data_IF_021223600511
#
_entry.id   IF_021223600511
#
_cell.length_a   1.000
_cell.length_b   1.000
_cell.length_c   1.000
_cell.angle_alpha   90.00
_cell.angle_beta   90.00
_cell.angle_gamma   90.00
#
_symmetry.space_group_name_H-M   'P 1'
#
loop_
_entity.id
_entity.type
_entity.pdbx_description
1 polymer ?
#
# COMPACT_ATOMS: atom_id res chain seq x y z
N UNK A 1 -13.85 -23.09 -39.22
CA UNK A 1 -13.36 -22.19 -38.74
C UNK A 1 -14.66 -21.88 -37.22
N UNK A 2 -14.41 -22.50 -36.32
CA UNK A 2 -15.41 -22.60 -35.15
C UNK A 2 -15.22 -21.02 -33.97
N UNK A 3 -16.23 -21.11 -33.57
CA UNK A 3 -15.85 -19.64 -32.76
C UNK A 3 -15.57 -20.06 -31.47
N UNK A 4 -14.61 -18.92 -30.57
CA UNK A 4 -13.85 -18.97 -29.28
C UNK A 4 -15.02 -19.25 -28.05
N UNK A 5 -15.16 -19.98 -27.50
CA UNK A 5 -16.17 -20.19 -26.49
C UNK A 5 -16.68 -19.10 -25.62
N UNK A 6 -17.44 -18.67 -24.66
CA UNK A 6 -17.47 -17.26 -24.11
C UNK A 6 -16.38 -17.43 -22.58
N UNK A 7 -16.08 -16.33 -22.14
CA UNK A 7 -15.25 -16.70 -20.72
C UNK A 7 -15.99 -17.22 -19.85
N UNK A 8 -15.64 -18.12 -18.98
CA UNK A 8 -16.43 -19.00 -17.94
C UNK A 8 -16.47 -18.40 -16.54
N UNK A 9 -17.33 -17.51 -16.26
CA UNK A 9 -17.62 -17.07 -14.84
C UNK A 9 -18.43 -17.99 -14.13
N UNK A 10 -17.29 -18.04 -13.43
CA UNK A 10 -17.91 -19.24 -12.61
C UNK A 10 -18.83 -18.29 -11.16
N UNK A 11 -19.90 -19.03 -11.22
CA UNK A 11 -20.80 -19.12 -10.49
C UNK A 11 -20.37 -19.16 -9.06
N UNK A 12 -20.22 -18.19 -8.02
CA UNK A 12 -19.74 -18.28 -6.58
C UNK A 12 -21.15 -19.77 -6.11
N UNK A 13 -20.10 -20.77 -5.64
CA UNK A 13 -20.84 -21.60 -4.95
C UNK A 13 -21.79 -21.37 -3.48
N UNK A 14 -22.71 -21.37 -3.80
CA UNK A 14 -24.15 -20.86 -2.81
C UNK A 14 -23.96 -22.90 -1.99
N UNK A 15 -23.57 -22.47 -0.71
CA UNK A 15 -23.94 -23.70 0.55
C UNK A 15 -25.25 -23.20 0.56
N UNK A 16 -26.17 -23.83 0.09
CA UNK A 16 -27.62 -23.85 0.62
C UNK A 16 -27.22 -23.61 2.90
N UNK A 17 -27.86 -22.67 3.15
CA UNK A 17 -27.11 -22.71 4.51
C UNK A 17 -27.82 -21.15 5.18
N UNK A 18 -29.18 -21.09 5.73
CA UNK A 18 -29.58 -20.00 5.92
C UNK A 18 -29.10 -18.19 6.06
N UNK A 19 -29.92 -17.77 5.50
CA UNK A 19 -29.99 -16.23 5.14
C UNK A 19 -29.98 -15.22 6.68
N UNK A 20 -29.07 -14.66 7.17
CA UNK A 20 -29.21 -13.83 8.45
C UNK A 20 -28.39 -12.47 7.72
N UNK A 21 -29.37 -11.15 7.10
CA UNK A 21 -29.35 -9.94 6.95
C UNK A 21 -28.50 -9.26 8.16
N UNK A 22 -27.60 -8.80 8.01
CA UNK A 22 -26.83 -7.36 8.61
C UNK A 22 -26.96 -6.82 7.94
N UNK A 23 -27.90 -5.33 7.86
CA UNK A 23 -28.10 -3.98 7.52
C UNK A 23 -26.76 -3.81 8.54
N UNK A 24 -25.76 -3.36 7.78
CA UNK A 24 -24.63 -2.03 8.43
C UNK A 24 -25.36 -0.88 7.69
N UNK A 25 -25.89 -0.07 8.76
CA UNK A 25 -26.08 1.32 8.48
C UNK A 25 -24.89 2.10 8.49
N UNK A 26 -25.14 2.86 7.39
CA UNK A 26 -24.05 4.32 6.97
C UNK A 26 -24.71 5.58 7.32
N UNK A 27 -24.61 6.55 8.11
CA UNK A 27 -25.07 7.87 8.41
C UNK A 27 -23.82 8.36 7.93
N UNK A 28 -24.70 8.84 6.54
CA UNK A 28 -24.11 10.20 5.88
C UNK A 28 -24.71 11.54 5.90
N UNK A 29 -24.13 12.45 6.75
CA UNK A 29 -24.47 13.71 6.64
C UNK A 29 -24.41 14.56 5.64
N UNK A 30 -25.13 15.00 4.63
CA UNK A 30 -25.38 16.15 3.35
C UNK A 30 -25.61 17.38 4.31
N UNK A 31 -24.47 17.93 3.86
CA UNK A 31 -25.01 19.70 3.95
C UNK A 31 -24.31 20.12 2.79
N UNK A 32 -25.81 21.33 2.05
CA UNK A 32 -25.30 21.35 0.50
C UNK A 32 -25.44 23.10 1.13
N UNK A 33 -24.83 23.85 0.29
CA UNK A 33 -24.67 25.19 -0.12
C UNK A 33 -25.26 26.16 -1.30
N UNK A 34 -26.47 26.28 -1.05
CA UNK A 34 -26.81 27.17 -2.49
C UNK A 34 -26.29 28.67 -2.07
N UNK A 35 -25.89 29.72 -2.37
CA UNK A 35 -25.60 31.49 -2.29
C UNK A 35 -26.86 32.29 -2.26
N UNK A 36 -25.99 32.91 -1.32
CA UNK A 36 -26.63 34.30 -1.26
C UNK A 36 -28.01 35.31 -1.23
N UNK A 37 -28.23 36.21 -1.16
CA UNK A 37 -27.07 37.36 -0.59
C UNK A 37 -27.13 38.58 0.42
N UNK A 38 -25.93 38.89 0.81
CA UNK A 38 -26.15 40.02 1.65
C UNK A 38 -26.56 40.66 2.68
N UNK A 39 -25.82 40.72 3.60
CA UNK A 39 -26.62 41.99 4.98
C UNK A 39 -25.54 42.14 6.06
N UNK A 40 -24.89 43.25 5.89
CA UNK A 40 -23.70 43.70 7.02
C UNK A 40 -24.34 43.82 8.50
N UNK A 41 -23.63 42.70 9.16
CA UNK A 41 -23.58 43.18 10.79
C UNK A 41 -22.46 42.45 11.17
N UNK A 42 -21.54 43.44 11.24
CA UNK A 42 -20.54 43.17 13.05
C UNK A 42 -20.95 42.27 14.38
N UNK A 43 -21.48 41.73 14.05
CA UNK A 43 -21.36 40.90 15.37
C UNK A 43 -20.88 39.77 15.85
N UNK A 44 -20.64 39.53 17.55
CA UNK A 44 -19.55 38.40 17.60
C UNK A 44 -19.03 37.40 16.97
N UNK A 45 -17.61 37.16 16.74
CA UNK A 45 -17.59 35.43 16.53
C UNK A 45 -18.08 34.80 17.97
N UNK A 46 -18.83 34.02 17.75
CA UNK A 46 -19.43 33.27 18.81
C UNK A 46 -18.30 32.09 18.63
N UNK A 47 -17.35 31.85 19.98
CA UNK A 47 -16.80 31.15 20.22
C UNK A 47 -17.32 30.05 20.17
N UNK A 48 -17.27 28.53 19.62
CA UNK A 48 -17.94 27.50 20.50
C UNK A 48 -17.15 27.33 21.63
N UNK A 49 -17.37 28.28 22.72
CA UNK A 49 -16.76 27.69 23.74
C UNK A 49 -18.09 26.64 24.36
N UNK A 50 -17.90 25.27 23.63
CA UNK A 50 -18.06 24.02 24.89
C UNK A 50 -17.47 24.66 25.80
N UNK A 51 -18.02 24.22 26.84
CA UNK A 51 -17.07 24.30 28.45
C UNK A 51 -16.88 23.02 28.16
N UNK A 52 -15.25 22.35 28.14
CA UNK A 52 -15.15 21.13 28.59
C UNK A 52 -15.74 20.69 29.40
N UNK A 53 -16.55 19.66 29.88
CA UNK A 53 -17.15 19.81 30.96
C UNK A 53 -16.66 19.93 32.16
N UNK A 54 -16.84 20.46 33.70
CA UNK A 54 -16.62 20.77 35.03
C UNK A 54 -16.42 19.24 35.38
N UNK A 55 -15.29 18.05 34.91
CA UNK A 55 -16.02 16.66 35.50
C UNK A 55 -14.21 15.66 35.68
N UNK A 56 -13.38 16.44 35.11
CA UNK A 56 -11.85 15.75 35.46
C UNK A 56 -11.23 15.69 36.43
N UNK A 57 -11.69 15.40 37.47
CA UNK A 57 -11.49 15.14 38.84
C UNK A 57 -9.82 14.21 38.73
N UNK A 58 -8.35 14.39 38.77
CA UNK A 58 -7.87 13.84 38.86
C UNK A 58 -6.71 13.48 37.47
N UNK A 59 -7.49 14.37 36.18
CA UNK A 59 -7.13 14.32 34.81
C UNK A 59 -5.13 14.84 35.34
N UNK A 60 -3.68 14.07 34.12
CA UNK A 60 -2.56 14.93 34.76
C UNK A 60 -2.33 15.79 34.53
N UNK A 61 -1.94 16.70 35.25
CA UNK A 61 -1.43 18.49 34.81
C UNK A 61 -0.29 18.61 33.76
N UNK A 62 -0.62 18.86 32.44
CA UNK A 62 0.89 19.25 31.62
C UNK A 62 0.80 20.53 32.21
N UNK A 63 2.09 21.31 32.75
CA UNK A 63 2.61 22.43 32.92
C UNK A 63 2.60 22.97 31.43
N UNK A 64 2.08 24.30 31.34
CA UNK A 64 2.33 25.09 30.33
C UNK A 64 3.74 25.89 30.32
N UNK A 65 4.58 25.72 29.42
CA UNK A 65 6.07 26.48 29.27
C UNK A 65 5.58 27.04 27.91
N UNK A 66 6.15 28.19 28.68
CA UNK A 66 6.08 29.19 27.47
C UNK A 66 7.26 29.31 26.22
N UNK A 67 7.00 28.46 25.04
CA UNK A 67 7.71 28.23 24.03
C UNK A 67 7.69 29.29 22.48
N UNK A 68 8.46 29.83 22.12
CA UNK A 68 8.20 30.25 21.36
C UNK A 68 9.17 30.38 19.60
N UNK A 69 8.16 30.45 18.79
CA UNK A 69 9.13 30.40 17.41
C UNK A 69 8.85 31.04 16.31
N UNK A 70 9.51 32.06 15.95
CA UNK A 70 9.18 33.35 14.68
C UNK A 70 8.64 32.14 13.21
N UNK A 71 7.30 32.74 12.78
CA UNK A 71 7.83 32.11 11.34
C UNK A 71 7.48 32.96 10.43
N UNK A 72 8.40 33.77 9.88
CA UNK A 72 8.30 34.44 8.30
C UNK A 72 7.95 36.06 8.71
N UNK A 73 8.18 36.46 10.36
CA UNK A 73 7.99 37.27 11.00
C UNK A 73 6.31 37.31 11.80
N UNK A 74 5.88 36.11 12.08
CA UNK A 74 4.65 35.35 13.00
C UNK A 74 5.48 34.98 13.95
N UNK A 75 5.08 35.45 15.04
CA UNK A 75 5.39 34.83 16.57
C UNK A 75 4.74 33.79 17.09
N UNK A 76 4.16 32.63 17.18
CA UNK A 76 3.97 31.74 17.52
C UNK A 76 4.32 31.17 18.74
N UNK A 77 3.52 30.74 19.68
CA UNK A 77 3.44 29.84 21.26
C UNK A 77 3.19 28.85 21.22
N UNK A 78 3.96 28.01 21.77
CA UNK A 78 3.79 26.56 21.55
C UNK A 78 4.17 26.10 22.98
N UNK A 79 3.10 26.21 24.18
CA UNK A 79 3.29 26.08 25.34
C UNK A 79 3.94 24.96 25.78
N UNK A 80 3.65 23.82 25.03
CA UNK A 80 3.50 22.19 25.23
C UNK A 80 4.77 21.64 24.19
N UNK A 81 5.73 22.27 23.63
CA UNK A 81 6.68 21.73 23.17
C UNK A 81 7.91 21.24 23.55
N UNK A 82 7.86 20.60 24.99
CA UNK A 82 8.40 19.71 26.21
C UNK A 82 7.86 19.17 25.96
N UNK A 83 6.61 18.37 25.59
CA UNK A 83 6.24 17.01 25.15
C UNK A 83 6.55 16.12 24.25
N UNK A 84 7.39 17.24 23.30
CA UNK A 84 7.79 16.31 22.12
C UNK A 84 9.41 15.86 21.83
N UNK A 85 9.72 15.61 23.32
CA UNK A 85 10.76 14.94 23.48
C UNK A 85 10.80 13.86 24.58
N UNK A 86 10.27 12.67 23.91
CA UNK A 86 9.87 11.09 24.34
C UNK A 86 11.06 10.63 25.14
N UNK A 87 12.28 11.13 25.34
CA UNK A 87 13.57 10.82 26.08
C UNK A 87 13.34 11.87 27.71
N UNK A 88 13.14 12.92 27.64
CA UNK A 88 12.34 14.25 29.12
C UNK A 88 11.74 13.01 29.67
N UNK A 89 12.69 13.14 31.22
CA UNK A 89 11.91 12.07 32.49
C UNK A 89 10.42 12.81 32.60
N UNK A 90 10.12 14.53 32.66
CA UNK A 90 8.64 14.96 32.73
C UNK A 90 8.02 14.34 31.70
N UNK A 91 8.53 14.36 30.35
CA UNK A 91 7.64 14.16 29.41
C UNK A 91 6.53 12.06 29.65
N UNK A 92 8.09 11.62 29.98
CA UNK A 92 7.53 10.23 30.53
C UNK A 92 6.90 9.97 31.16
N UNK A 93 6.54 10.92 32.54
CA UNK A 93 6.11 10.60 33.82
C UNK A 93 4.80 11.24 33.33
N UNK A 94 4.35 12.46 32.61
CA UNK A 94 3.11 12.64 32.44
C UNK A 94 2.31 11.91 31.45
N UNK A 95 3.02 11.27 30.42
CA UNK A 95 2.76 9.78 29.21
C UNK A 95 2.17 8.87 30.56
N UNK A 96 2.69 8.42 31.38
CA UNK A 96 2.42 7.32 32.01
C UNK A 96 0.93 7.76 32.73
N UNK A 97 0.98 8.92 34.01
CA UNK A 97 0.01 9.78 34.12
C UNK A 97 -1.10 9.83 33.38
N UNK A 98 -1.07 9.87 31.88
CA UNK A 98 -2.02 9.98 31.17
C UNK A 98 -2.75 8.38 30.82
N UNK A 99 -2.18 7.56 30.50
CA UNK A 99 -2.26 6.01 30.29
C UNK A 99 -2.77 5.62 31.13
N UNK A 100 -2.30 5.82 32.56
CA UNK A 100 -2.73 5.47 33.70
C UNK A 100 -4.58 5.92 34.05
N UNK A 101 -4.40 7.25 33.72
CA UNK A 101 -5.66 8.15 33.71
C UNK A 101 -6.97 6.94 32.98
N UNK A 102 -6.18 7.43 31.74
CA UNK A 102 -7.09 6.52 30.18
C UNK A 102 -7.47 5.29 30.81
N UNK A 103 -6.89 4.68 31.36
CA UNK A 103 -6.77 2.83 31.50
C UNK A 103 -7.99 2.41 32.75
N UNK A 104 -8.16 3.55 33.90
CA UNK A 104 -9.02 3.90 34.59
C UNK A 104 -10.59 4.25 34.03
N UNK A 105 -10.34 5.46 33.51
CA UNK A 105 -11.70 5.60 33.21
C UNK A 105 -12.47 4.93 31.93
N UNK A 106 -11.29 3.92 31.70
CA UNK A 106 -12.16 3.02 30.25
C UNK A 106 -12.53 1.81 30.89
N UNK A 107 -11.74 1.08 32.03
CA UNK A 107 -12.09 0.06 33.13
C UNK A 107 -13.27 0.71 33.85
N UNK A 108 -13.27 1.60 34.52
CA UNK A 108 -14.86 1.59 34.70
C UNK A 108 -16.17 2.06 33.77
N UNK A 109 -15.84 1.48 32.67
CA UNK A 109 -17.24 1.95 31.28
C UNK A 109 -17.86 0.56 31.98
N UNK A 110 -19.20 0.96 31.94
CA UNK A 110 -20.08 -0.08 32.21
C UNK A 110 -20.45 -1.02 31.18
N UNK A 111 -19.93 -0.77 29.93
CA UNK A 111 -20.28 -1.10 28.77
C UNK A 111 -19.13 -1.93 28.23
N UNK A 112 -17.92 -1.83 28.76
CA UNK A 112 -16.48 -2.32 27.92
C UNK A 112 -16.76 -3.57 28.04
N UNK A 113 -17.37 -4.55 29.31
CA UNK A 113 -16.83 -6.07 29.11
C UNK A 113 -18.07 -6.47 27.89
N UNK A 114 -19.13 -5.90 27.70
CA UNK A 114 -20.21 -6.50 26.84
C UNK A 114 -19.69 -6.25 25.68
N UNK A 115 -19.19 -4.75 25.44
CA UNK A 115 -18.55 -4.83 23.60
C UNK A 115 -17.64 -5.17 23.88
N UNK A 116 -16.34 -5.75 24.58
CA UNK A 116 -15.25 -6.30 24.49
C UNK A 116 -15.96 -7.74 23.73
N UNK A 117 -16.56 -8.66 24.33
CA UNK A 117 -17.22 -9.74 24.26
C UNK A 117 -17.90 -9.62 23.04
N UNK A 118 -18.76 -8.32 22.70
CA UNK A 118 -19.47 -8.74 21.45
C UNK A 118 -18.37 -8.22 20.48
N UNK A 119 -17.22 -7.57 20.17
CA UNK A 119 -16.35 -7.60 19.18
C UNK A 119 -15.46 -8.78 18.95
N UNK A 120 -14.98 -9.53 19.97
CA UNK A 120 -14.48 -11.07 20.21
C UNK A 120 -15.19 -12.37 19.41
N UNK A 121 -16.77 -12.34 19.79
CA UNK A 121 -17.37 -13.13 18.96
C UNK A 121 -17.62 -12.30 17.82
N UNK A 122 -17.24 -10.96 17.18
CA UNK A 122 -18.02 -10.28 15.93
C UNK A 122 -16.61 -11.10 14.65
N UNK A 123 -15.32 -10.59 15.61
CA UNK A 123 -14.10 -11.37 15.09
C UNK A 123 -14.12 -12.54 14.68
N UNK A 124 -14.14 -13.25 15.95
CA UNK A 124 -13.90 -14.70 15.64
C UNK A 124 -14.87 -15.46 14.60
N UNK A 125 -16.28 -14.47 14.16
CA UNK A 125 -17.44 -15.55 13.35
C UNK A 125 -16.96 -15.64 11.89
N UNK A 126 -15.76 -14.34 12.00
CA UNK A 126 -15.26 -14.19 10.34
C UNK A 126 -14.87 -15.74 9.87
N UNK A 127 -14.68 -15.20 8.44
CA UNK A 127 -13.98 -17.13 7.81
C UNK A 127 -12.35 -15.80 7.66
N UNK A 128 -11.76 -17.06 7.44
CA UNK A 128 -10.49 -16.61 7.08
C UNK A 128 -10.71 -15.97 5.73
N UNK A 129 -8.99 -14.71 5.57
CA UNK A 129 -8.86 -14.43 3.86
C UNK A 129 -7.48 -13.83 3.65
N UNK A 130 -7.56 -13.93 2.45
CA UNK A 130 -6.81 -13.60 1.73
C UNK A 130 -6.35 -12.51 1.44
N UNK A 131 -5.01 -12.27 1.48
CA UNK A 131 -4.79 -10.37 1.18
C UNK A 131 -3.47 -10.32 0.52
N UNK A 132 -3.41 -9.49 -0.14
CA UNK A 132 -2.10 -9.38 -0.67
C UNK A 132 -2.01 -10.49 -1.90
N UNK A 133 -2.80 -11.24 -2.18
CA UNK A 133 -2.32 -11.73 -3.69
C UNK A 133 -1.08 -11.66 -4.93
N UNK A 134 -0.16 -12.52 -4.90
CA UNK A 134 1.26 -12.23 -6.09
C UNK A 134 0.78 -13.54 -6.30
N UNK A 135 0.82 -13.79 -8.01
CA UNK A 135 1.11 -15.16 -8.67
C UNK A 135 2.09 -14.45 -9.50
N UNK A 136 3.47 -15.95 -9.59
CA UNK A 136 4.41 -15.57 -10.04
C UNK A 136 4.91 -17.01 -10.18
N UNK A 137 5.63 -17.59 -11.09
CA UNK A 137 6.11 -19.01 -11.77
C UNK A 137 4.89 -20.25 -11.76
N UNK A 138 3.97 -19.82 -11.55
CA UNK A 138 2.84 -20.70 -11.23
C UNK A 138 2.11 -21.03 -10.13
N UNK A 139 2.86 -20.20 -9.00
CA UNK A 139 2.77 -20.60 -7.47
C UNK A 139 1.84 -19.02 -6.87
N UNK A 140 0.89 -19.18 -6.20
CA UNK A 140 0.12 -18.15 -5.55
C UNK A 140 0.65 -17.97 -4.35
N UNK A 141 0.88 -16.66 -4.06
CA UNK A 141 1.29 -16.03 -2.42
C UNK A 141 -0.23 -15.22 -2.02
N UNK A 142 0.19 -15.56 -0.65
CA UNK A 142 -0.73 -14.86 0.05
C UNK A 142 -0.58 -14.67 1.57
N UNK A 143 -1.21 -13.69 2.20
CA UNK A 143 -1.28 -13.49 3.53
C UNK A 143 -2.64 -13.78 3.70
N UNK A 144 -2.86 -14.83 4.67
CA UNK A 144 -3.84 -15.75 5.11
C UNK A 144 -3.83 -14.74 6.64
N UNK A 145 -5.45 -14.29 6.49
CA UNK A 145 -5.63 -13.28 7.84
C UNK A 145 -7.11 -14.72 8.53
N UNK A 146 -6.37 -15.12 9.61
CA UNK A 146 -7.11 -16.01 10.47
C UNK A 146 -7.50 -15.25 11.65
N UNK A 147 -9.24 -15.34 12.21
CA UNK A 147 -9.39 -13.96 12.95
C UNK A 147 -9.13 -14.34 14.63
N UNK A 148 -8.51 -15.81 14.90
CA UNK A 148 -7.98 -16.19 15.84
C UNK A 148 -6.56 -16.04 16.28
N UNK A 149 -5.89 -15.62 15.26
CA UNK A 149 -4.62 -15.13 15.27
C UNK A 149 -3.95 -13.76 15.21
N UNK A 150 -2.48 -13.43 15.90
CA UNK A 150 -2.47 -11.74 15.98
C UNK A 150 -2.02 -11.41 14.64
N UNK A 151 -1.48 -12.09 14.23
CA UNK A 151 -0.54 -11.53 12.91
C UNK A 151 -1.32 -12.71 11.95
N UNK A 152 -1.14 -11.73 10.33
CA UNK A 152 -1.05 -12.96 9.16
C UNK A 152 -0.39 -13.50 8.82
N UNK A 153 -0.65 -14.79 8.50
CA UNK A 153 0.28 -16.11 7.81
C UNK A 153 0.65 -16.23 6.24
N UNK A 154 2.06 -15.75 5.53
CA UNK A 154 2.40 -16.00 4.73
C UNK A 154 2.49 -17.17 4.18
N UNK A 155 1.80 -17.73 3.00
CA UNK A 155 1.12 -19.21 2.39
C UNK A 155 1.64 -18.98 0.80
N UNK A 156 1.53 -20.32 0.56
CA UNK A 156 1.50 -20.38 -0.98
C UNK A 156 0.64 -21.50 -1.27
N UNK A 157 -0.58 -21.39 -2.56
CA UNK A 157 -1.26 -21.71 -3.45
C UNK A 157 -1.09 -22.72 -4.97
N UNK A 158 -1.53 -23.58 -5.11
CA UNK A 158 -1.26 -23.71 -6.30
C UNK A 158 -2.43 -22.52 -7.26
N UNK A 159 -3.47 -21.96 -6.57
CA UNK A 159 -4.83 -21.42 -7.30
C UNK A 159 -5.71 -21.19 -6.27
N UNK A 160 -6.45 -20.27 -6.67
CA UNK A 160 -7.30 -19.69 -5.94
C UNK A 160 -8.72 -20.68 -5.91
N UNK A 161 -8.85 -21.90 -6.61
CA UNK A 161 -9.60 -22.42 -6.55
C UNK A 161 -9.40 -23.83 -5.43
N UNK A 162 -8.18 -24.28 -5.76
CA UNK A 162 -7.64 -25.09 -4.80
C UNK A 162 -6.46 -24.93 -3.69
N UNK A 163 -7.88 -24.62 -2.57
CA UNK A 163 -7.34 -24.32 -0.94
C UNK A 163 -6.78 -25.19 -0.55
N UNK A 164 -7.31 -26.73 -0.88
CA UNK A 164 -6.41 -27.47 -0.06
C UNK A 164 -4.70 -27.61 -0.07
N UNK A 165 -4.40 -26.94 -1.60
CA UNK A 165 -3.35 -27.10 -1.76
C UNK A 165 -2.07 -25.96 -1.01
N UNK A 166 -2.71 -25.26 -0.13
CA UNK A 166 -2.11 -24.08 0.77
C UNK A 166 -0.95 -25.29 1.77
N UNK A 167 -0.21 -24.18 1.41
CA UNK A 167 1.31 -24.38 2.31
C UNK A 167 1.55 -23.66 3.44
N UNK A 168 1.91 -23.50 4.47
CA UNK A 168 2.38 -21.99 4.97
C UNK A 168 4.07 -21.94 4.84
N UNK A 169 4.54 -20.62 4.46
CA UNK A 169 5.63 -21.01 4.10
C UNK A 169 6.22 -19.54 5.39
N UNK A 170 5.43 -18.93 5.71
CA UNK A 170 6.09 -18.10 7.17
C UNK A 170 5.18 -17.94 7.91
N UNK A 171 5.55 -17.56 9.42
CA UNK A 171 4.25 -17.44 10.54
C UNK A 171 5.33 -16.72 11.52
N UNK A 172 5.00 -15.41 11.37
CA UNK A 172 4.85 -14.41 12.31
C UNK A 172 5.13 -14.51 13.75
N UNK A 173 3.54 -15.27 13.96
CA UNK A 173 3.39 -15.68 15.64
C UNK A 173 4.28 -17.23 15.75
N UNK A 174 4.45 -17.63 15.27
CA UNK A 174 5.50 -18.84 15.84
C UNK A 174 6.93 -18.24 16.03
N UNK A 175 7.37 -17.06 15.68
CA UNK A 175 8.74 -16.69 15.72
C UNK A 175 8.71 -15.77 16.87
N UNK A 176 7.79 -14.69 17.23
CA UNK A 176 7.05 -13.65 18.22
C UNK A 176 5.79 -14.31 18.69
N UNK A 177 5.80 -14.96 20.08
CA UNK A 177 4.57 -15.27 20.67
C UNK A 177 3.77 -14.29 20.78
N UNK A 178 4.37 -12.76 21.14
CA UNK A 178 4.04 -11.57 22.11
C UNK A 178 3.07 -10.28 20.68
N UNK A 179 3.55 -10.90 19.63
CA UNK A 179 2.72 -10.31 18.18
C UNK A 179 3.85 -9.26 17.96
N UNK A 180 4.84 -9.12 18.47
CA UNK A 180 5.34 -8.08 17.97
C UNK A 180 6.00 -7.73 16.75
N UNK A 181 6.00 -8.89 15.75
CA UNK A 181 6.95 -9.47 14.64
C UNK A 181 5.10 -9.15 13.41
N UNK A 182 5.64 -8.43 12.50
CA UNK A 182 4.35 -8.50 11.61
C UNK A 182 5.17 -8.55 9.91
N UNK A 183 4.61 -9.34 8.61
CA UNK A 183 4.98 -9.03 7.45
C UNK A 183 3.99 -7.76 7.10
N UNK A 184 5.17 -6.92 6.89
CA UNK A 184 4.09 -5.95 5.87
C UNK A 184 4.32 -5.93 4.44
N UNK A 185 4.81 -6.26 3.60
CA UNK A 185 4.92 -6.98 2.26
C UNK A 185 5.64 -8.44 2.14
N UNK A 186 5.04 -8.33 0.87
CA UNK A 186 5.68 -9.66 0.25
C UNK A 186 6.29 -9.34 -1.74
N UNK A 187 7.29 -10.11 -1.89
CA UNK A 187 7.70 -9.89 -3.22
C UNK A 187 8.09 -11.26 -3.53
N UNK A 188 7.26 -11.99 -4.29
CA UNK A 188 8.08 -13.78 -5.00
C UNK A 188 8.95 -13.05 -5.99
N UNK A 189 9.64 -13.95 -6.18
CA UNK A 189 10.60 -14.08 -7.21
C UNK A 189 10.57 -14.25 -8.80
N UNK A 190 10.49 -14.02 -9.72
CA UNK A 190 9.83 -14.24 -11.09
C UNK A 190 9.33 -15.54 -11.04
N UNK A 191 10.23 -16.78 -11.37
CA UNK A 191 10.11 -17.52 -10.92
C UNK A 191 9.37 -18.56 -10.00
N UNK A 192 8.70 -17.85 -8.55
CA UNK A 192 8.05 -18.39 -8.19
C UNK A 192 8.88 -19.39 -6.86
N UNK A 193 10.30 -19.41 -7.00
CA UNK A 193 10.92 -19.85 -5.84
C UNK A 193 11.47 -19.58 -5.08
N UNK A 194 11.61 -18.52 -4.73
CA UNK A 194 11.17 -17.43 -3.47
C UNK A 194 10.61 -16.33 -3.29
N UNK A 195 10.53 -16.12 -1.98
CA UNK A 195 9.80 -14.85 -1.75
C UNK A 195 11.05 -13.48 -0.37
N UNK A 196 11.16 -12.45 -0.70
CA UNK A 196 11.44 -11.56 0.11
C UNK A 196 10.22 -11.24 0.60
N UNK A 197 10.40 -10.92 2.09
CA UNK A 197 9.43 -10.68 3.00
C UNK A 197 9.95 -9.71 3.50
N UNK A 198 9.09 -8.37 4.08
CA UNK A 198 9.74 -7.09 4.70
C UNK A 198 8.93 -7.79 6.61
N UNK A 199 9.54 -7.76 7.18
CA UNK A 199 9.04 -8.01 8.69
C UNK A 199 9.38 -6.49 9.66
N UNK A 200 8.33 -6.07 10.09
CA UNK A 200 8.51 -4.93 10.97
C UNK A 200 8.60 -5.79 12.54
N UNK A 201 9.30 -5.19 12.73
CA UNK A 201 9.51 -4.92 14.22
C UNK A 201 8.84 -4.65 15.28
N UNK A 202 8.28 -4.39 16.73
CA UNK A 202 8.05 -3.45 17.37
C UNK A 202 9.34 -2.04 17.80
N UNK A 203 9.24 -0.80 17.73
CA UNK A 203 9.75 0.16 17.88
C UNK A 203 10.76 0.33 16.86
N UNK A 204 11.15 -0.61 15.45
CA UNK A 204 11.48 -0.69 14.29
C UNK A 204 11.94 0.65 13.44
N UNK A 205 13.06 1.27 13.09
CA UNK A 205 12.96 2.29 12.55
C UNK A 205 13.25 1.91 11.00
N UNK A 206 12.31 1.10 10.63
CA UNK A 206 12.03 0.45 9.42
C UNK A 206 11.65 -0.95 9.01
N UNK A 207 11.42 -1.67 8.34
CA UNK A 207 11.44 -3.28 8.15
C UNK A 207 12.78 -3.76 7.72
N UNK A 208 13.03 -5.00 8.10
CA UNK A 208 13.89 -6.00 7.92
C UNK A 208 13.58 -6.66 6.78
N UNK A 209 13.89 -7.23 5.68
CA UNK A 209 13.48 -7.81 4.48
C UNK A 209 14.84 -9.10 4.92
N UNK A 210 14.22 -10.21 4.75
CA UNK A 210 14.54 -11.46 4.24
C UNK A 210 14.23 -12.17 3.35
N UNK A 211 14.96 -13.18 2.87
CA UNK A 211 14.45 -13.99 1.64
C UNK A 211 14.16 -15.53 1.86
N UNK A 212 12.97 -16.10 1.77
CA UNK A 212 13.18 -17.41 2.28
C UNK A 212 12.61 -18.14 0.37
N UNK A 213 13.55 -19.42 0.88
CA UNK A 213 13.54 -20.66 -0.06
C UNK A 213 12.87 -21.20 -0.58
N UNK A 214 11.78 -21.73 -0.83
CA UNK A 214 10.22 -22.37 -1.33
C UNK A 214 10.95 -23.70 -1.38
N UNK A 215 12.02 -23.89 -2.22
CA UNK A 215 12.90 -25.37 -2.05
C UNK A 215 13.45 -26.45 -1.47
N UNK A 216 14.38 -24.99 -0.55
CA UNK A 216 14.97 -25.37 0.67
C UNK A 216 14.31 -25.99 1.78
N UNK A 217 13.22 -26.74 1.40
CA UNK A 217 12.38 -26.47 2.75
C UNK A 217 11.39 -25.23 3.57
N UNK A 218 11.62 -24.45 2.55
CA UNK A 218 10.98 -23.08 3.44
C UNK A 218 12.15 -22.31 4.28
N UNK A 219 13.75 -23.10 4.27
CA UNK A 219 14.28 -22.11 5.06
C UNK A 219 14.98 -20.80 4.60
N UNK A 220 15.18 -19.39 5.44
CA UNK A 220 15.91 -18.12 5.12
C UNK A 220 17.11 -18.53 4.64
N UNK A 221 17.36 -17.60 3.25
CA UNK A 221 18.50 -17.50 3.35
C UNK A 221 19.48 -16.37 4.32
N UNK A 222 20.86 -16.39 4.13
CA UNK A 222 21.58 -15.57 5.11
C UNK A 222 21.54 -14.36 4.92
N UNK A 223 20.93 -14.07 4.01
CA UNK A 223 20.55 -12.63 2.94
C UNK A 223 19.61 -11.80 4.10
N UNK A 224 19.90 -10.63 4.95
CA UNK A 224 19.19 -9.51 5.73
C UNK A 224 19.39 -7.70 4.80
N UNK A 225 18.33 -7.55 4.50
CA UNK A 225 18.19 -6.16 3.70
C UNK A 225 17.52 -5.19 5.23
N UNK A 226 18.06 -4.15 5.94
CA UNK A 226 17.54 -3.51 6.80
C UNK A 226 17.20 -1.67 6.23
N UNK A 227 16.17 -0.94 6.98
CA UNK A 227 16.07 0.34 7.09
C UNK A 227 15.38 0.41 5.26
N UNK A 228 14.50 -0.94 4.83
CA UNK A 228 13.83 -1.14 3.81
C UNK A 228 12.47 -0.12 3.53
N UNK A 229 11.75 0.10 4.35
CA UNK A 229 10.69 1.00 4.93
C UNK A 229 10.90 2.15 5.91
N UNK A 230 10.67 3.40 5.28
CA UNK A 230 10.22 4.13 6.76
C UNK A 230 8.62 4.66 7.24
N UNK A 231 8.68 4.95 8.30
CA UNK A 231 7.31 5.22 8.58
C UNK A 231 6.78 6.90 7.82
N UNK A 232 5.39 6.37 7.39
CA UNK A 232 5.02 7.51 6.33
C UNK A 232 5.20 7.56 5.02
N UNK A 233 6.40 6.90 4.70
CA UNK A 233 6.87 6.55 3.67
C UNK A 233 6.75 5.68 2.71
N UNK A 234 6.60 4.54 3.12
CA UNK A 234 6.86 3.31 2.84
C UNK A 234 7.81 2.69 2.52
N UNK A 235 8.21 1.49 1.79
CA UNK A 235 9.09 1.32 0.51
C UNK A 235 9.19 -0.28 -0.26
N UNK A 236 9.77 -0.80 -0.85
CA UNK A 236 9.63 -1.70 -1.73
C UNK A 236 11.06 -2.65 -2.42
N UNK A 237 10.26 -3.58 -2.94
CA UNK A 237 11.37 -4.86 -3.23
C UNK A 237 11.11 -4.99 -4.63
N UNK A 238 12.48 -5.72 -5.29
CA UNK A 238 11.83 -5.67 -7.25
C UNK A 238 12.90 -6.72 -7.17
N UNK A 239 12.78 -7.88 -7.38
CA UNK A 239 14.15 -9.01 -7.91
C UNK A 239 14.80 -8.76 -9.45
N UNK A 240 15.79 -8.76 -9.69
CA UNK A 240 16.32 -8.66 -10.38
C UNK A 240 16.16 -10.21 -11.52
N UNK A 241 16.45 -10.19 -12.71
CA UNK A 241 15.93 -11.52 -13.39
C UNK A 241 16.66 -12.40 -12.85
N UNK A 242 16.06 -13.75 -13.16
CA UNK A 242 16.37 -15.08 -12.78
C UNK A 242 16.74 -15.28 -11.12
N UNK A 243 16.21 -13.87 -10.30
CA UNK A 243 16.29 -14.25 -8.74
C UNK A 243 17.69 -14.28 -8.52
N UNK A 244 18.69 -13.86 -8.95
CA UNK A 244 19.90 -13.50 -8.38
C UNK A 244 20.61 -12.33 -7.43
N UNK A 245 19.19 -11.30 -6.95
CA UNK A 245 19.58 -9.82 -6.44
C UNK A 245 18.25 -9.36 -6.26
N UNK A 246 18.32 -8.42 -5.50
CA UNK A 246 16.79 -7.65 -5.20
C UNK A 246 17.44 -6.13 -5.47
N UNK A 247 17.02 -5.22 -5.81
CA UNK A 247 16.63 -3.92 -6.22
C UNK A 247 15.38 -3.74 -4.52
N UNK A 248 15.89 -3.08 -3.78
CA UNK A 248 15.26 -2.29 -3.18
C UNK A 248 15.28 -0.44 -2.42
N UNK A 249 14.68 -0.41 -1.66
CA UNK A 249 14.64 0.97 -1.41
C UNK A 249 15.22 1.05 -0.39
N UNK A 250 16.70 1.92 0.15
CA UNK A 250 16.73 2.19 1.75
C UNK A 250 16.94 3.81 1.92
N UNK A 251 16.50 3.66 3.58
CA UNK A 251 16.53 4.67 4.45
C UNK A 251 17.75 4.94 4.55
N UNK A 252 18.16 6.30 4.79
CA UNK A 252 19.56 6.67 5.83
C UNK A 252 19.31 6.32 7.19
N UNK A 253 19.88 5.55 8.07
CA UNK A 253 19.44 6.09 9.76
C UNK A 253 19.43 7.43 10.06
N UNK A 254 18.62 6.68 11.24
CA UNK A 254 18.36 8.25 11.97
C UNK A 254 19.61 8.72 12.82
N UNK A 255 20.26 9.79 12.86
CA UNK A 255 21.39 10.05 13.22
C UNK A 255 20.29 10.99 14.87
N UNK A 256 20.13 9.32 15.43
CA UNK A 256 19.38 9.59 16.89
C UNK A 256 17.88 9.47 16.66
N UNK A 257 17.57 9.95 17.34
CA UNK A 257 15.97 10.50 17.95
C UNK A 257 15.57 11.89 17.11
N UNK A 258 16.07 12.95 17.60
CA UNK A 258 15.87 13.88 16.55
C UNK A 258 15.24 13.74 15.05
N UNK A 259 14.51 14.40 14.75
CA UNK A 259 13.54 14.36 13.01
C UNK A 259 14.55 15.14 12.51
N UNK A 260 15.33 15.03 11.98
CA UNK A 260 16.49 15.97 10.93
C UNK A 260 15.46 16.80 10.40
N UNK A 261 15.90 18.55 10.44
CA UNK A 261 14.99 19.55 9.72
C UNK A 261 14.30 19.20 8.32
N UNK A 262 15.90 18.55 7.60
CA UNK A 262 15.46 17.71 6.32
C UNK A 262 15.88 15.97 6.20
N UNK A 263 14.88 15.49 6.09
CA UNK A 263 14.90 14.09 5.57
C UNK A 263 15.56 13.73 4.64
N UNK A 264 16.56 13.01 4.70
CA UNK A 264 17.99 12.45 3.71
C UNK A 264 16.77 11.50 2.51
N UNK A 265 16.78 11.95 1.17
CA UNK A 265 16.15 11.22 -0.01
C UNK A 265 16.16 9.99 0.21
N UNK A 266 15.79 8.63 0.05
CA UNK A 266 15.76 7.78 0.21
C UNK A 266 16.43 6.89 -1.38
N UNK A 267 16.94 6.11 -1.28
CA UNK A 267 17.52 5.21 -2.08
C UNK A 267 17.10 4.01 -2.54
N UNK A 268 17.57 4.07 -3.84
CA UNK A 268 17.72 2.52 -4.49
C UNK A 268 18.66 2.04 -4.81
N UNK A 269 18.64 0.94 -3.65
CA UNK A 269 19.79 -0.20 -3.43
C UNK A 269 19.79 -1.50 -4.24
N UNK A 270 21.01 -2.13 -4.88
CA UNK A 270 21.12 -3.11 -5.04
C UNK A 270 21.74 -4.20 -4.00
N UNK A 271 20.89 -5.61 -3.73
CA UNK A 271 21.87 -6.14 -2.96
C UNK A 271 22.11 -7.85 -3.86
N UNK A 272 23.06 -8.15 -4.37
CA UNK A 272 23.20 -9.34 -4.84
C UNK A 272 23.22 -10.68 -3.62
N UNK A 273 22.49 -12.07 -3.65
CA UNK A 273 22.12 -12.52 -3.21
C UNK A 273 23.66 -13.42 -2.69
N UNK A 274 23.74 -13.61 -1.34
CA UNK A 274 24.74 -14.26 -0.95
C UNK A 274 25.73 -13.33 -0.73
N UNK A 275 26.41 -12.01 -1.12
CA UNK A 275 26.72 -10.72 -0.89
C UNK A 275 27.09 -10.29 0.42
N UNK A 276 27.87 -10.50 1.61
CA UNK A 276 27.86 -10.11 2.84
C UNK A 276 27.41 -8.47 2.82
N UNK A 277 26.94 -8.41 4.41
CA UNK A 277 25.99 -7.00 4.85
C UNK A 277 27.01 -5.85 4.11
N UNK A 278 26.42 -4.77 3.46
CA UNK A 278 26.76 -3.65 3.56
C UNK A 278 27.90 -3.53 1.87
N UNK A 279 27.66 -4.45 1.07
CA UNK A 279 28.24 -4.55 -0.30
C UNK A 279 27.16 -4.28 -0.96
N UNK A 280 26.05 -3.88 -0.32
CA UNK A 280 24.41 -3.12 -1.39
C UNK A 280 25.44 -1.90 -2.32
N UNK A 281 25.10 -1.98 -3.68
CA UNK A 281 25.38 -0.88 -4.38
C UNK A 281 24.04 0.79 -4.70
N UNK A 282 24.43 1.66 -4.26
CA UNK A 282 23.54 2.80 -4.80
C UNK A 282 23.32 2.72 -6.33
N UNK A 283 21.77 2.35 -6.33
CA UNK A 283 21.62 2.63 -7.84
C UNK A 283 20.80 3.96 -8.53
N UNK A 284 20.21 4.15 -7.72
CA UNK A 284 19.21 5.38 -7.67
C UNK A 284 18.88 6.03 -6.49
N UNK A 285 19.08 7.34 -6.72
CA UNK A 285 18.76 8.62 -5.50
C UNK A 285 19.19 9.92 -5.65
N UNK A 286 20.06 9.77 -6.37
CA UNK A 286 21.28 11.01 -6.72
C UNK A 286 19.68 12.62 -7.46
N UNK A 287 19.28 13.19 -6.84
CA UNK A 287 18.29 14.19 -7.40
C UNK A 287 16.57 14.03 -7.10
N UNK A 288 16.15 12.65 -6.47
CA UNK A 288 15.33 12.19 -6.06
C UNK A 288 14.42 13.53 -5.28
N UNK A 289 13.38 13.75 -5.33
CA UNK A 289 12.90 14.27 -3.91
C UNK A 289 13.03 14.16 -2.46
N UNK A 290 13.04 15.17 -1.80
CA UNK A 290 13.30 14.84 -0.09
C UNK A 290 12.30 13.78 0.46
N UNK A 291 10.76 14.49 0.15
CA UNK A 291 9.90 13.36 0.32
C UNK A 291 8.86 12.16 -1.15
N UNK A 292 10.48 12.01 -1.52
CA UNK A 292 10.61 10.50 -2.74
C UNK A 292 9.70 9.17 -1.56
N UNK A 293 8.99 8.77 -2.51
CA UNK A 293 8.43 7.50 -1.92
C UNK A 293 8.84 6.60 -3.79
N UNK A 294 9.31 5.66 -3.22
CA UNK A 294 9.70 5.23 -4.36
C UNK A 294 8.68 2.99 -4.42
N UNK A 295 7.98 3.10 -5.21
CA UNK A 295 7.64 1.67 -5.81
C UNK A 295 8.39 0.69 -6.92
N UNK A 296 8.49 -0.50 -6.19
CA UNK A 296 9.48 -1.04 -7.06
C UNK A 296 8.80 -2.41 -7.83
N UNK A 297 9.13 -2.99 -9.31
CA UNK A 297 8.34 -3.45 -9.45
C UNK A 297 8.87 -4.12 -10.70
N UNK A 298 9.13 -5.74 -10.48
CA UNK A 298 9.65 -6.65 -11.62
C UNK A 298 8.69 -7.06 -12.66
N UNK A 299 9.27 -7.02 -13.54
CA UNK A 299 8.28 -7.94 -15.18
C UNK A 299 8.10 -8.80 -14.35
N UNK A 300 7.27 -10.09 -14.82
CA UNK A 300 7.10 -11.39 -14.52
C UNK A 300 8.61 -11.85 -15.40
N UNK A 301 8.91 -10.96 -16.48
CA UNK A 301 9.64 -12.46 -16.71
C UNK A 301 11.47 -12.25 -16.03
N UNK A 302 11.68 -10.87 -15.15
CA UNK A 302 12.22 -10.33 -14.70
C UNK A 302 13.37 -9.57 -15.43
N UNK A 303 13.08 -9.14 -16.76
CA UNK A 303 14.34 -8.51 -17.66
C UNK A 303 14.09 -7.10 -17.61
N UNK A 304 12.50 -6.69 -16.75
CA UNK A 304 12.91 -5.49 -16.26
C UNK A 304 12.13 -4.81 -15.07
N UNK A 305 13.12 -3.53 -14.94
CA UNK A 305 12.14 -3.12 -13.46
C UNK A 305 11.68 -1.84 -13.22
N UNK A 306 11.15 -1.51 -13.07
CA UNK A 306 10.39 -0.33 -12.65
C UNK A 306 10.54 0.31 -11.68
N UNK A 307 10.46 1.82 -11.28
CA UNK A 307 10.73 2.60 -10.20
C UNK A 307 9.22 3.50 -10.52
N UNK A 308 8.64 3.75 -9.34
CA UNK A 308 7.66 5.14 -9.64
C UNK A 308 8.02 5.73 -8.30
N UNK A 309 8.70 6.89 -8.74
CA UNK A 309 9.30 7.80 -7.86
C UNK A 309 8.19 9.26 -7.63
N UNK A 310 7.35 9.09 -6.23
CA UNK A 310 6.26 9.82 -6.08
C UNK A 310 6.69 10.72 -5.06
N UNK A 311 6.43 12.09 -5.78
CA UNK A 311 7.08 13.30 -4.92
C UNK A 311 5.81 13.71 -3.64
N UNK A 312 6.34 12.62 -2.51
CA UNK A 312 5.01 12.88 -1.18
C UNK A 312 3.93 12.10 -1.67
N UNK A 313 3.06 11.79 -0.76
CA UNK A 313 1.95 11.33 -1.13
C UNK A 313 1.44 11.91 -1.45
N UNK A 314 0.95 11.26 -2.65
CA UNK A 314 -0.12 11.94 -3.86
C UNK A 314 0.02 12.98 -5.14
N UNK A 315 1.27 13.27 -4.77
CA UNK A 315 2.20 13.87 -5.58
C UNK A 315 2.11 13.58 -7.11
N UNK A 316 3.27 14.40 -7.46
CA UNK A 316 3.82 13.89 -9.20
C UNK A 316 4.70 12.45 -9.25
N UNK A 317 4.63 11.65 -10.12
CA UNK A 317 5.34 10.60 -10.49
C UNK A 317 6.26 10.97 -11.34
N UNK A 318 7.67 10.72 -11.14
CA UNK A 318 8.67 10.04 -12.37
C UNK A 318 8.62 8.34 -12.25
N UNK A 319 8.60 8.31 -13.53
CA UNK A 319 8.94 6.76 -13.51
C UNK A 319 10.23 6.57 -14.18
N UNK A 320 10.86 5.20 -13.39
CA UNK A 320 12.38 5.17 -14.39
C UNK A 320 12.35 3.72 -14.86
N UNK A 321 13.04 3.40 -15.86
CA UNK A 321 13.08 2.36 -16.33
C UNK A 321 14.63 1.14 -16.28
N UNK A 322 14.56 0.23 -16.02
CA UNK A 322 16.20 -0.39 -15.97
C UNK A 322 15.68 -1.87 -16.64
N UNK A 323 16.88 -2.36 -18.00
CA UNK A 323 16.52 -3.61 -18.16
C UNK A 323 17.22 -3.93 -16.83
N UNK A 324 17.13 -5.33 -16.42
CA UNK A 324 17.59 -6.20 -15.49
C UNK A 324 18.57 -7.45 -15.97
N UNK A 325 19.28 -8.00 -15.59
CA UNK A 325 19.68 -9.14 -15.57
C UNK A 325 20.07 -9.86 -14.31
N UNK A 326 20.57 -11.14 -14.05
CA UNK A 326 20.79 -11.44 -12.96
C UNK A 326 21.98 -10.66 -11.64
N UNK A 327 22.66 -10.39 -12.38
CA UNK A 327 23.52 -9.38 -11.97
C UNK A 327 23.37 -7.50 -11.74
N UNK A 328 21.94 -7.63 -12.06
CA UNK A 328 21.86 -6.14 -11.98
C UNK A 328 22.19 -5.04 -12.59
N UNK A 329 22.86 -5.97 -13.70
CA UNK A 329 23.69 -4.70 -14.76
C UNK A 329 22.61 -3.76 -15.63
N UNK A 330 23.22 -2.51 -16.21
CA UNK A 330 22.78 -1.74 -16.74
C UNK A 330 22.54 -0.30 -15.85
N UNK A 331 21.69 0.60 -16.81
CA UNK A 331 21.55 2.15 -16.39
C UNK A 331 19.62 2.17 -15.69
N UNK A 332 19.35 2.71 -15.20
CA UNK A 332 18.21 3.28 -14.92
C UNK A 332 17.80 4.41 -15.91
N UNK A 333 16.97 4.33 -16.38
CA UNK A 333 16.18 5.91 -17.29
C UNK A 333 14.92 6.09 -16.77
N UNK A 334 15.09 7.62 -16.76
CA UNK A 334 14.18 8.36 -16.49
C UNK A 334 13.12 8.11 -17.61
N UNK A 335 11.73 7.61 -17.74
CA UNK A 335 10.73 7.46 -18.94
C UNK A 335 9.69 8.39 -18.78
N UNK A 336 9.29 8.77 -17.47
CA UNK A 336 7.85 9.61 -17.28
C UNK A 336 8.90 10.62 -16.40
N UNK A 337 7.93 11.95 -17.12
CA UNK A 337 8.77 12.96 -15.61
C UNK A 337 6.91 13.90 -15.04
N UNK A 338 6.77 14.84 -14.08
CA UNK A 338 6.09 15.16 -13.62
C UNK A 338 4.22 15.62 -14.68
N UNK A 339 5.36 16.14 -15.77
CA UNK A 339 4.26 16.81 -16.83
C UNK A 339 3.26 15.49 -17.75
N UNK A 340 4.04 14.34 -17.12
CA UNK A 340 3.17 12.99 -18.59
C UNK A 340 1.86 12.81 -17.33
N UNK A 341 1.92 13.00 -15.99
CA UNK A 341 0.54 12.90 -15.30
C UNK A 341 0.62 11.77 -15.02
N UNK A 342 2.02 10.77 -14.85
CA UNK A 342 1.17 9.74 -14.12
C UNK A 342 1.04 9.09 -12.95
N UNK A 343 -0.11 8.27 -12.74
CA UNK A 343 -0.52 8.29 -11.49
C UNK A 343 -0.40 7.18 -11.22
N UNK A 344 0.13 6.09 -11.81
CA UNK A 344 0.49 4.47 -11.54
C UNK A 344 0.58 3.64 -13.01
N UNK A 345 2.10 2.44 -12.39
CA UNK A 345 2.23 2.21 -14.04
C UNK A 345 2.26 0.50 -13.53
N UNK A 346 2.04 -0.57 -14.80
CA UNK A 346 2.86 -1.84 -14.00
C UNK A 346 3.01 -2.64 -15.22
N UNK A 347 3.62 -3.37 -15.70
CA UNK A 347 3.88 -4.30 -16.68
C UNK A 347 2.88 -4.88 -16.72
N UNK A 348 2.52 -5.31 -18.37
CA UNK A 348 1.66 -5.87 -19.25
C UNK A 348 2.53 -7.60 -19.59
N UNK A 349 1.82 -8.51 -20.40
CA UNK A 349 2.01 -9.88 -21.01
C UNK A 349 2.53 -9.27 -22.16
N UNK A 350 2.64 -8.22 -22.97
CA UNK A 350 2.73 -8.01 -24.25
C UNK A 350 3.82 -7.13 -24.19
N UNK A 351 5.03 -7.17 -23.71
CA UNK A 351 5.90 -6.43 -23.20
C UNK A 351 5.68 -4.50 -24.02
N UNK A 352 4.90 -4.51 -23.00
CA UNK A 352 4.29 -2.63 -22.32
C UNK A 352 3.98 -2.59 -21.17
N UNK A 353 4.63 -1.40 -20.80
CA UNK A 353 4.11 -0.67 -19.83
C UNK A 353 3.05 -0.26 -19.64
N UNK A 354 2.01 -0.24 -18.72
CA UNK A 354 0.31 0.19 -18.89
C UNK A 354 0.50 0.79 -17.93
N UNK A 355 -0.33 2.09 -18.28
CA UNK A 355 -0.03 3.54 -16.99
C UNK A 355 -1.35 4.27 -17.04
N UNK A 356 -1.67 4.30 -15.34
CA UNK A 356 -2.61 5.41 -15.29
C UNK A 356 -1.92 6.35 -15.03
N UNK A 357 -2.66 7.36 -16.62
CA UNK A 357 -2.24 9.15 -16.35
C UNK A 357 -3.20 9.63 -16.46
N UNK A 358 -2.95 11.18 -15.73
CA UNK A 358 -4.08 12.21 -15.67
C UNK A 358 -3.60 13.69 -16.74
N UNK A 359 -2.57 13.72 -17.26
CA UNK A 359 -2.46 14.56 -18.20
C UNK A 359 -2.93 14.75 -19.25
N UNK A 360 -3.89 15.90 -18.84
CA UNK A 360 -5.11 16.27 -20.28
C UNK A 360 -6.37 15.42 -20.19
N UNK A 361 -6.12 14.80 -18.34
CA UNK A 361 -7.67 13.58 -18.66
C UNK A 361 -7.35 13.64 -16.96
N UNK A 362 -7.99 14.73 -16.18
CA UNK A 362 -8.12 14.89 -14.65
C UNK A 362 -9.19 13.72 -14.30
N UNK A 363 -9.99 12.87 -14.91
CA UNK A 363 -10.47 11.43 -14.35
C UNK A 363 -9.56 10.09 -14.94
N UNK A 364 -8.35 10.45 -15.32
CA UNK A 364 -7.14 9.46 -15.64
C UNK A 364 -7.70 8.70 -17.22
N UNK A 365 -6.64 8.31 -17.81
CA UNK A 365 -6.59 7.64 -18.82
C UNK A 365 -5.58 6.28 -18.74
N UNK A 366 -5.99 5.30 -19.17
CA UNK A 366 -5.08 4.44 -19.67
C UNK A 366 -4.49 4.09 -20.63
N UNK A 367 -2.72 4.46 -20.23
CA UNK A 367 -1.82 4.55 -21.99
C UNK A 367 -1.68 2.61 -21.93
N UNK A 368 -0.94 2.56 -22.88
CA UNK A 368 0.03 1.67 -23.59
C UNK A 368 1.63 2.32 -23.77
N UNK A 369 2.24 2.09 -23.80
CA UNK A 369 3.80 2.07 -23.79
C UNK A 369 4.65 0.78 -23.78
N UNK A 370 5.04 0.64 -25.82
CA UNK A 370 5.60 -1.02 -25.87
C UNK A 370 7.21 -0.18 -24.84
N UNK A 371 7.54 -1.58 -24.65
CA UNK A 371 9.19 -1.47 -23.94
C UNK A 371 10.14 -1.24 -25.48
N UNK A 372 9.93 -1.37 -26.57
CA UNK A 372 10.48 -1.31 -28.01
C UNK A 372 10.65 0.42 -27.70
N UNK A 373 9.48 1.62 -27.25
CA UNK A 373 9.74 2.75 -27.08
C UNK A 373 10.26 3.57 -26.02
N UNK A 374 10.77 2.56 -25.50
CA UNK A 374 11.15 3.57 -24.00
C UNK A 374 12.44 3.96 -24.22
N UNK A 375 13.42 3.76 -25.03
CA UNK A 375 14.62 4.41 -25.26
C UNK A 375 14.26 5.81 -25.49
N UNK A 376 13.21 6.76 -26.30
CA UNK A 376 12.82 7.93 -26.57
C UNK A 376 11.40 8.28 -26.64
N UNK A 377 11.16 8.14 -25.33
CA UNK A 377 9.18 8.02 -25.50
C UNK A 377 8.63 9.15 -25.85
N UNK A 378 7.69 9.37 -26.72
CA UNK A 378 7.29 10.46 -27.24
C UNK A 378 5.87 10.51 -26.80
N UNK A 379 5.67 11.02 -25.68
CA UNK A 379 4.16 11.00 -25.31
C UNK A 379 2.80 11.06 -25.63
N UNK A 380 3.02 12.09 -26.61
CA UNK A 380 1.74 12.78 -27.63
C UNK A 380 1.55 11.35 -28.86
N UNK A 381 2.30 10.12 -28.91
CA UNK A 381 2.18 9.45 -29.10
C UNK A 381 1.73 7.73 -28.74
N UNK A 382 2.20 7.92 -27.14
CA UNK A 382 1.54 6.82 -26.39
C UNK A 382 0.31 6.40 -26.53
N UNK A 383 -0.39 5.96 -27.04
CA UNK A 383 -1.86 4.71 -27.24
C UNK A 383 -2.52 4.73 -26.10
N UNK A 384 -3.49 5.70 -26.08
CA UNK A 384 -4.46 5.77 -24.91
C UNK A 384 -5.37 4.69 -25.49
N UNK A 385 -5.96 3.38 -24.46
CA UNK A 385 -6.46 2.45 -24.49
C UNK A 385 -7.89 2.45 -24.06
N UNK A 386 -7.93 3.28 -22.74
CA UNK A 386 -9.10 3.51 -22.35
C UNK A 386 -9.64 4.86 -21.70
N UNK A 387 -10.50 5.53 -21.57
CA UNK A 387 -10.69 6.41 -20.50
C UNK A 387 -12.04 6.24 -19.93
N UNK A 388 -12.32 6.56 -18.28
CA UNK A 388 -13.63 5.94 -17.79
C UNK A 388 -14.74 6.24 -18.24
N UNK A 389 -15.67 5.60 -18.17
CA UNK A 389 -17.39 6.22 -18.51
C UNK A 389 -17.95 6.85 -17.52
N UNK A 390 -17.68 6.96 -16.47
CA UNK A 390 -17.76 7.16 -15.09
C UNK A 390 -16.89 7.93 -14.11
N UNK A 391 -17.32 8.29 -13.66
CA UNK A 391 -16.57 8.80 -11.92
C UNK A 391 -14.66 9.14 -12.71
N UNK A 392 -13.61 8.32 -12.13
CA UNK A 392 -12.31 8.55 -12.25
C UNK A 392 -11.83 7.20 -12.56
N UNK A 393 -11.08 6.87 -13.11
CA UNK A 393 -9.96 5.25 -13.39
C UNK A 393 -9.23 5.29 -11.97
N UNK A 394 -9.84 4.69 -11.06
CA UNK A 394 -9.51 4.22 -9.44
C UNK A 394 -8.31 3.56 -9.95
N UNK A 395 -8.50 2.04 -10.42
CA UNK A 395 -7.51 0.93 -10.58
C UNK A 395 -7.52 0.29 -11.66
N UNK A 396 -6.20 -0.49 -12.28
CA UNK A 396 -6.68 -1.22 -13.76
C UNK A 396 -5.39 -2.25 -13.16
N UNK A 397 -5.78 -3.11 -14.20
CA UNK A 397 -4.87 -4.53 -14.55
C UNK A 397 -5.21 -5.23 -15.88
N UNK A 398 -3.84 -5.53 -16.34
CA UNK A 398 -4.23 -6.33 -17.76
C UNK A 398 -3.62 -7.74 -17.85
N UNK A 399 -4.65 -8.42 -18.33
CA UNK A 399 -4.35 -10.00 -18.40
C UNK A 399 -5.54 -10.39 -19.75
N UNK A 400 -4.94 -11.60 -20.62
CA UNK A 400 -5.14 -11.91 -21.80
C UNK A 400 -6.21 -11.23 -22.68
N UNK A 401 -5.17 -9.84 -22.68
CA UNK A 401 -5.95 -8.90 -23.76
C UNK A 401 -6.90 -8.36 -23.43
N UNK A 402 -7.43 -8.06 -21.92
CA UNK A 402 -7.93 -7.87 -21.57
C UNK A 402 -7.79 -6.67 -20.33
N UNK A 403 -8.00 -5.68 -20.48
CA UNK A 403 -8.36 -4.13 -19.51
C UNK A 403 -9.22 -4.72 -18.57
N UNK A 404 -8.79 -4.43 -17.38
CA UNK A 404 -9.89 -4.56 -15.86
C UNK A 404 -9.63 -3.45 -15.67
N UNK A 405 -10.85 -2.19 -15.76
CA UNK A 405 -11.47 -1.07 -15.28
C UNK A 405 -11.93 -0.94 -14.49
N UNK A 406 -11.19 -0.47 -13.19
CA UNK A 406 -12.50 0.09 -11.81
C UNK A 406 -12.25 1.27 -11.75
N UNK A 407 -13.99 2.05 -12.33
CA UNK A 407 -13.82 3.59 -12.32
C UNK A 407 -14.92 3.88 -11.15
N UNK A 408 -14.52 4.96 -10.52
CA UNK A 408 -15.45 5.79 -9.66
C UNK A 408 -15.41 7.17 -9.14
N UNK A 409 -16.13 7.46 -8.30
CA UNK A 409 -15.44 8.94 -8.16
C UNK A 409 -15.69 9.11 -6.13
N UNK A 410 -16.13 8.81 -5.59
CA UNK A 410 -17.13 8.50 -4.31
C UNK A 410 -18.55 7.47 -4.25
N UNK A 411 -18.23 6.16 -3.50
CA UNK A 411 -19.17 5.26 -3.53
C UNK A 411 -18.68 4.03 -4.08
N UNK A 412 -19.60 3.20 -4.84
CA UNK A 412 -19.70 2.14 -5.18
C UNK A 412 -18.68 2.09 -6.49
N UNK A 413 -17.62 1.26 -6.68
CA UNK A 413 -16.90 0.99 -7.64
C UNK A 413 -17.54 0.54 -8.85
N UNK A 414 -17.17 0.61 -10.14
CA UNK A 414 -17.87 -0.05 -11.51
C UNK A 414 -16.39 -0.97 -12.21
N UNK A 415 -16.84 -1.96 -12.44
CA UNK A 415 -15.82 -3.00 -12.86
C UNK A 415 -16.12 -3.07 -14.60
N UNK A 416 -15.35 -2.10 -15.52
CA UNK A 416 -15.40 -2.69 -16.98
C UNK A 416 -14.44 -3.43 -17.39
N UNK A 417 -14.81 -4.26 -18.21
CA UNK A 417 -13.63 -5.37 -19.24
C UNK A 417 -13.54 -4.35 -20.40
N UNK A 418 -12.32 -4.09 -21.14
CA UNK A 418 -12.28 -3.57 -22.32
C UNK A 418 -11.21 -4.69 -23.11
N UNK A 419 -11.72 -4.81 -24.39
CA UNK A 419 -11.10 -5.82 -25.17
C UNK A 419 -9.73 -4.69 -26.20
N UNK A 420 -8.68 -5.23 -25.90
CA UNK A 420 -7.52 -3.92 -25.39
C UNK A 420 -7.32 -3.85 -27.38
N UNK A 421 -7.70 -4.60 -28.38
CA UNK A 421 -7.77 -4.61 -29.85
C UNK A 421 -8.82 -3.86 -30.08
N UNK A 422 -10.42 -4.50 -29.97
CA UNK A 422 -11.23 -4.37 -30.60
C UNK A 422 -11.93 -2.84 -29.62
N UNK A 423 -11.59 -2.45 -28.37
CA UNK A 423 -11.95 -1.44 -27.64
C UNK A 423 -13.32 -1.96 -26.83
N UNK A 424 -13.87 -2.73 -27.61
CA UNK A 424 -15.64 -3.38 -26.82
C UNK A 424 -15.33 -2.86 -25.40
N UNK A 425 -16.11 -2.54 -24.44
CA UNK A 425 -16.24 -2.77 -23.22
C UNK A 425 -17.51 -3.66 -22.96
N UNK A 426 -17.36 -4.22 -22.02
CA UNK A 426 -18.59 -4.73 -21.10
C UNK A 426 -18.50 -4.13 -19.54
N UNK A 427 -19.70 -4.51 -18.88
CA UNK A 427 -19.30 -4.84 -17.32
C UNK A 427 -19.73 -5.79 -17.02
N UNK A 428 -19.06 -5.80 -15.45
CA UNK A 428 -19.01 -6.84 -14.45
C UNK A 428 -19.93 -6.55 -13.75
N UNK A 429 -21.23 -7.30 -13.25
CA UNK A 429 -21.92 -6.81 -12.04
C UNK A 429 -21.47 -7.33 -10.95
N UNK A 430 -21.27 -6.03 -10.20
CA UNK A 430 -20.78 -5.82 -9.08
C UNK A 430 -22.05 -5.90 -7.85
N UNK A 431 -21.74 -6.12 -6.40
CA UNK A 431 -22.89 -6.02 -5.07
C UNK A 431 -23.24 -4.09 -5.73
N UNK A 432 -24.20 -3.65 -5.46
CA UNK A 432 -25.20 -2.20 -5.29
C UNK A 432 -24.09 -1.71 -4.15
N UNK A 433 -23.42 -1.50 -3.39
CA UNK A 433 -22.89 -0.98 -2.42
C UNK A 433 -21.20 -1.01 -2.18
N UNK A 434 -20.63 -1.83 -3.36
CA UNK A 434 -18.83 -2.37 -3.13
C UNK A 434 -18.39 -1.71 -3.81
N UNK A 435 -16.76 -1.78 -3.14
CA UNK A 435 -15.99 -0.95 -3.76
C UNK A 435 -14.70 -2.20 -4.37
N UNK A 436 -14.41 -1.76 -5.38
CA UNK A 436 -13.24 -2.59 -5.72
C UNK A 436 -11.64 -2.67 -5.43
N UNK A 437 -10.93 -2.72 -4.04
CA UNK A 437 -9.98 -2.31 -3.44
C UNK A 437 -8.80 -2.86 -3.73
N UNK A 438 -9.00 -4.23 -5.06
CA UNK A 438 -7.81 -4.74 -5.73
C UNK A 438 -8.24 -5.47 -7.20
N UNK A 439 -7.59 -5.34 -7.96
CA UNK A 439 -7.54 -6.09 -9.41
C UNK A 439 -6.01 -6.96 -9.54
N UNK A 440 -6.08 -7.68 -9.22
CA UNK A 440 -5.00 -8.98 -8.84
C UNK A 440 -4.76 -9.61 -10.02
N UNK A 441 -3.71 -10.23 -11.01
CA UNK A 441 -3.53 -10.66 -12.19
C UNK A 441 -3.04 -11.91 -11.67
N UNK A 442 -3.47 -13.29 -11.34
CA UNK A 442 -3.67 -14.70 -11.08
C UNK A 442 -3.26 -15.37 -12.14
N UNK A 443 -3.29 -15.29 -13.30
CA UNK A 443 -2.79 -15.94 -14.55
C UNK A 443 -2.34 -15.39 -15.49
N UNK A 444 -2.79 -16.06 -16.57
CA UNK A 444 -2.39 -15.22 -18.29
C UNK A 444 -3.69 -14.52 -18.35
N UNK A 445 -4.86 -14.99 -18.25
CA UNK A 445 -5.84 -14.41 -18.47
C UNK A 445 -7.12 -14.00 -17.38
N UNK A 446 -6.65 -14.44 -15.80
CA UNK A 446 -7.70 -14.56 -14.72
C UNK A 446 -7.16 -13.44 -13.83
N UNK A 447 -8.27 -12.76 -13.48
CA UNK A 447 -8.00 -11.64 -12.23
C UNK A 447 -8.94 -11.79 -11.43
N UNK A 448 -8.43 -11.64 -10.32
CA UNK A 448 -9.36 -11.58 -8.87
C UNK A 448 -9.72 -10.42 -8.61
N UNK A 449 -10.93 -9.66 -8.64
CA UNK A 449 -11.52 -8.36 -8.19
C UNK A 449 -11.54 -8.56 -6.43
N UNK A 450 -10.63 -7.86 -5.69
CA UNK A 450 -11.16 -7.77 -4.03
C UNK A 450 -12.08 -6.64 -3.91
#
# INVERSE_FOLDING_TARGET
MTPLPPPHVSRPLFAKGLAAAIAGAALALVAGCAGGPSGSARGAVDDFHHPVAAGLRGYPFAASRVATQDYFGTVVSDDFTWLDNPADPVTRSWLAAEQGYARRYLAAMPARAALRQRLQTLVGSTANAYANLVERGGVLFALKVVPTVQRPVLVVLKSVDDLASERVVFDPNEQASDGSLAIDFIRPSPDGRRVAIALRGENADGDTVRVIDLGAGGQALPDTLARVTSAGAGGDVAWSASGGGLFFTQYPAAAGRAVPDVMPSVQVMFHKLGAPSGQDRVELGAGLPHLARVRLESARDGRNVLALVENGRGGDVSMYLKPSDATGEGAWRRIATEQDGVRDAQFGDDDAIWIRSIANAPRGKVLRLPLSDTKAVNWDRVATIATPLEGAVQRFTVAGGTLYLAEGQTGPSRLRLVDVRTKRRSAVALPPTGAVAALVRIGRNDVVAQ
#
